data_IF_462780236646
#
_entry.id   IF_462780236646
#
_cell.length_a   1.000
_cell.length_b   1.000
_cell.length_c   1.000
_cell.angle_alpha   90.00
_cell.angle_beta   90.00
_cell.angle_gamma   90.00
#
_symmetry.space_group_name_H-M   'P 1'
#
loop_
_entity.id
_entity.type
_entity.pdbx_description
1 polymer ?
#
# COMPACT_ATOMS: atom_id res chain seq x y z
N UNK A 1 -14.17 10.01 -18.44
CA UNK A 1 -12.66 10.48 -18.69
C UNK A 1 -11.89 9.82 -18.35
N UNK A 2 -11.02 9.03 -18.15
CA UNK A 2 -10.05 7.81 -18.22
C UNK A 2 -10.66 6.84 -17.27
N UNK A 3 -10.98 5.74 -17.70
CA UNK A 3 -9.81 5.15 -18.20
C UNK A 3 -9.08 4.01 -17.06
N UNK A 4 -10.16 3.04 -16.17
CA UNK A 4 -9.32 1.91 -15.73
C UNK A 4 -9.29 1.07 -16.31
N UNK A 5 -8.07 1.34 -16.63
CA UNK A 5 -7.10 0.31 -17.26
C UNK A 5 -6.73 -0.50 -16.60
N UNK A 6 -7.46 -2.14 -15.89
CA UNK A 6 -6.49 -3.23 -15.36
C UNK A 6 -5.07 -3.21 -15.63
N UNK A 7 -4.27 -2.58 -15.27
CA UNK A 7 -3.00 -2.92 -15.35
C UNK A 7 -2.44 -2.38 -13.52
N UNK A 8 -2.52 -3.98 -13.25
CA UNK A 8 -1.93 -4.01 -11.36
C UNK A 8 -1.22 -2.66 -11.00
N UNK A 9 -1.12 -1.54 -11.47
CA UNK A 9 -0.37 -0.38 -10.54
C UNK A 9 -0.07 -0.60 -9.78
N UNK A 10 0.74 -0.46 -8.89
CA UNK A 10 0.60 -1.05 -7.52
C UNK A 10 0.79 0.26 -7.33
N UNK A 11 -0.97 0.96 -6.26
CA UNK A 11 -1.07 2.32 -6.17
C UNK A 11 -0.27 2.18 -4.99
N UNK A 12 1.06 2.74 -4.39
CA UNK A 12 1.91 2.72 -3.27
C UNK A 12 1.36 4.14 -2.73
N UNK A 13 0.85 4.54 -3.57
CA UNK A 13 0.13 6.19 -2.86
C UNK A 13 -1.31 6.29 -1.99
N UNK A 14 -1.99 5.31 -3.01
CA UNK A 14 -3.61 4.63 -1.99
C UNK A 14 -2.88 3.79 -0.72
N UNK A 15 -1.95 2.75 -0.43
CA UNK A 15 -1.65 2.14 0.51
C UNK A 15 -1.09 3.21 1.65
N UNK A 16 -0.12 4.02 1.16
CA UNK A 16 0.54 4.91 2.30
C UNK A 16 -0.37 6.08 2.83
N UNK A 17 -1.45 6.55 1.82
CA UNK A 17 -2.38 7.67 2.71
C UNK A 17 -3.34 7.23 3.87
N UNK A 18 -3.68 5.80 2.89
CA UNK A 18 -4.41 4.98 4.01
C UNK A 18 -3.15 4.19 5.25
N UNK A 19 -2.38 3.89 5.04
CA UNK A 19 -1.41 4.08 6.42
C UNK A 19 -1.37 5.02 7.31
N UNK A 20 -1.45 6.39 6.54
CA UNK A 20 -1.24 7.96 7.34
C UNK A 20 -2.69 7.97 8.07
N UNK A 21 -3.44 8.09 7.51
CA UNK A 21 -5.04 7.73 7.51
C UNK A 21 -5.36 7.30 9.04
N UNK A 22 -4.81 6.33 9.14
CA UNK A 22 -5.62 5.20 9.75
C UNK A 22 -4.17 4.52 11.10
N UNK A 23 -3.31 4.65 10.92
CA UNK A 23 -1.95 4.53 11.88
C UNK A 23 -1.43 5.82 12.65
N UNK A 24 -0.75 7.04 11.52
CA UNK A 24 -0.48 8.13 11.62
C UNK A 24 -0.30 8.63 10.57
N UNK A 25 -1.11 10.26 11.08
CA UNK A 25 -1.37 10.99 10.12
C UNK A 25 -0.13 11.79 10.12
N UNK A 26 1.39 11.62 10.61
CA UNK A 26 2.08 12.55 10.28
C UNK A 26 2.70 11.86 9.39
N UNK A 27 2.34 10.72 9.36
CA UNK A 27 3.27 9.84 8.68
C UNK A 27 3.56 9.71 7.06
N UNK A 28 5.03 10.50 6.52
CA UNK A 28 5.24 10.77 5.26
C UNK A 28 5.22 10.14 4.26
N UNK A 29 4.08 9.92 3.44
CA UNK A 29 3.11 9.21 2.52
C UNK A 29 4.00 9.40 1.48
N UNK A 30 4.61 10.54 1.26
CA UNK A 30 5.84 10.66 -0.35
C UNK A 30 6.78 9.71 -0.02
N UNK A 31 7.52 10.22 1.51
CA UNK A 31 8.59 9.12 1.46
C UNK A 31 8.21 7.71 1.20
N UNK A 32 7.28 7.10 1.67
CA UNK A 32 6.54 5.89 1.65
C UNK A 32 6.46 5.54 0.03
N UNK A 33 5.97 6.39 -0.56
CA UNK A 33 5.45 6.15 -2.06
C UNK A 33 6.70 5.83 -2.63
N UNK A 34 7.80 6.27 -2.53
CA UNK A 34 9.43 6.52 -3.03
C UNK A 34 9.87 5.57 -2.95
N UNK A 35 9.58 4.88 -1.37
CA UNK A 35 10.51 3.29 -1.40
C UNK A 35 9.61 2.08 -2.01
N UNK A 36 8.08 2.48 -1.65
CA UNK A 36 7.52 1.26 -2.29
C UNK A 36 7.56 1.12 -4.32
N UNK A 37 7.61 2.34 -4.79
CA UNK A 37 8.25 2.38 -5.82
C UNK A 37 9.32 1.47 -5.79
N UNK A 38 10.40 2.05 -5.53
CA UNK A 38 11.87 1.55 -5.31
C UNK A 38 12.20 0.21 -5.07
N UNK A 39 11.36 -0.41 -3.89
CA UNK A 39 11.23 -1.64 -4.16
C UNK A 39 10.29 -2.80 -4.46
N UNK A 40 9.59 -2.13 -5.09
CA UNK A 40 8.54 -2.74 -6.22
C UNK A 40 9.09 -2.64 -7.49
N UNK A 41 10.23 -2.25 -7.72
CA UNK A 41 11.16 -2.34 -8.71
C UNK A 41 12.30 -2.92 -8.80
N UNK A 42 12.46 -3.23 -7.83
CA UNK A 42 13.78 -3.94 -7.16
C UNK A 42 13.51 -5.54 -6.91
N UNK A 43 12.24 -5.58 -6.34
CA UNK A 43 11.55 -6.95 -5.86
C UNK A 43 10.17 -7.34 -6.45
N UNK A 44 10.08 -8.39 -7.30
CA UNK A 44 8.61 -8.96 -7.29
C UNK A 44 7.75 -9.39 -6.90
N UNK A 45 8.27 -9.58 -5.72
CA UNK A 45 8.07 -10.54 -4.27
C UNK A 45 7.03 -9.23 -3.81
N UNK A 46 8.26 -7.93 -3.52
CA UNK A 46 7.77 -7.09 -2.79
C UNK A 46 6.41 -6.19 -3.35
N UNK A 47 6.25 -5.68 -4.82
CA UNK A 47 5.06 -5.50 -6.00
C UNK A 47 3.92 -6.86 -5.31
N UNK A 48 4.30 -8.10 -5.18
CA UNK A 48 3.12 -8.70 -4.97
C UNK A 48 2.70 -8.41 -3.67
N UNK A 49 3.52 -8.53 -2.57
CA UNK A 49 2.55 -8.35 -1.32
C UNK A 49 2.07 -7.04 -1.11
N UNK A 50 2.88 -5.26 -1.91
CA UNK A 50 2.16 -4.25 -1.78
C UNK A 50 0.90 -4.25 -3.01
N UNK A 51 0.75 -5.05 -3.90
CA UNK A 51 -0.48 -5.18 -4.23
C UNK A 51 -1.78 -6.19 -3.46
N UNK A 52 -1.57 -7.16 -2.62
CA UNK A 52 -2.28 -8.12 -2.03
C UNK A 52 -2.81 -7.04 -0.79
N UNK A 53 -1.62 -6.10 -0.23
CA UNK A 53 -2.26 -4.91 0.59
C UNK A 53 -2.72 -3.86 0.28
N UNK A 54 -2.72 -3.42 -0.90
CA UNK A 54 -3.88 -2.71 -1.53
C UNK A 54 -5.22 -3.17 -1.51
N UNK A 55 -5.36 -3.98 -2.38
CA UNK A 55 -6.35 -4.90 -2.52
C UNK A 55 -7.09 -4.94 -1.22
N UNK A 56 -6.49 -5.70 0.46
CA UNK A 56 -7.25 -5.46 1.21
C UNK A 56 -7.75 -4.43 1.78
N UNK A 57 -6.74 -3.58 1.62
CA UNK A 57 -6.94 -2.05 2.33
C UNK A 57 -8.07 -1.72 1.92
N UNK A 58 -8.65 -1.74 0.32
CA UNK A 58 -9.32 -1.61 -0.28
C UNK A 58 -10.70 -1.95 0.26
N UNK A 59 -10.84 -3.03 0.80
CA UNK A 59 -11.52 -3.88 0.88
C UNK A 59 -11.92 -3.44 2.12
N UNK A 60 -11.29 -3.49 3.17
CA UNK A 60 -11.55 -3.16 4.55
C UNK A 60 -11.32 -1.29 4.89
N UNK A 61 -12.20 -1.49 6.19
CA UNK A 61 -11.97 0.13 6.60
C UNK A 61 -10.21 -0.15 7.67
N UNK A 62 -9.96 0.79 8.07
CA UNK A 62 -8.54 0.29 8.69
C UNK A 62 -8.12 -0.21 10.11
N UNK A 63 -9.35 0.36 10.69
CA UNK A 63 -9.73 -0.42 11.88
C UNK A 63 -9.55 -1.81 11.88
N UNK A 64 -9.69 -2.61 10.85
CA UNK A 64 -10.00 -4.09 10.78
C UNK A 64 -8.76 -4.40 9.30
N UNK A 65 -8.21 -3.72 8.51
CA UNK A 65 -7.49 -3.91 7.86
C UNK A 65 -5.82 -4.38 8.38
N UNK A 66 -5.84 -3.75 9.33
CA UNK A 66 -4.48 -3.68 10.47
C UNK A 66 -3.93 -4.56 10.75
N UNK A 67 -5.10 -5.53 11.55
CA UNK A 67 -4.91 -6.67 11.96
C UNK A 67 -4.35 -7.77 11.16
N UNK A 68 -5.49 -7.70 10.10
CA UNK A 68 -5.45 -9.04 8.96
C UNK A 68 -4.61 -8.38 7.70
N UNK A 69 -4.75 -7.89 7.58
CA UNK A 69 -3.52 -7.28 6.51
C UNK A 69 -2.25 -6.08 6.95
N UNK A 70 -2.28 -5.99 8.25
CA UNK A 70 -0.98 -5.34 8.50
C UNK A 70 0.46 -6.45 8.43
N UNK A 71 -0.04 -7.66 8.57
CA UNK A 71 1.08 -8.46 8.27
C UNK A 71 1.84 -9.03 7.28
N UNK A 72 0.49 -8.55 6.12
CA UNK A 72 1.59 -8.51 4.60
C UNK A 72 1.66 -6.99 4.30
N UNK A 73 1.39 -6.07 4.38
CA UNK A 73 1.74 -4.60 4.56
C UNK A 73 2.84 -4.53 5.20
N UNK A 74 3.04 -5.07 6.71
CA UNK A 74 4.11 -4.36 6.86
C UNK A 74 5.65 -4.93 6.76
N UNK A 75 5.32 -5.35 5.73
CA UNK A 75 6.49 -5.87 4.60
C UNK A 75 6.95 -4.65 3.70
N UNK A 76 6.10 -4.02 3.56
CA UNK A 76 5.89 -2.60 2.44
C UNK A 76 6.15 -1.26 3.11
N UNK A 77 5.35 -1.33 4.42
CA UNK A 77 5.19 -0.24 4.74
C UNK A 77 5.74 -0.35 6.70
N UNK A 78 6.85 0.52 7.39
CA UNK A 78 7.52 0.48 8.72
C UNK A 78 6.62 0.13 9.87
#
# INVERSE_FOLDING_TARGET
MAGCGVDAALDCNAICDKYASCYDSDYDTSACESRCRDNAADDEDYKRKADVCDACLSDRACTSATFSCGADCAAVVP
#
